data_IF_815241769690
#
_entry.id   IF_815241769690
#
_cell.length_a   1.000
_cell.length_b   1.000
_cell.length_c   1.000
_cell.angle_alpha   90.00
_cell.angle_beta   90.00
_cell.angle_gamma   90.00
#
_symmetry.space_group_name_H-M   'P 1'
#
loop_
_entity.id
_entity.type
_entity.pdbx_description
1 polymer ?
#
# COMPACT_ATOMS: atom_id res chain seq x y z
N UNK A 1 -14.63 -7.35 -6.98
CA UNK A 1 -15.78 -6.72 -5.61
C UNK A 1 -17.26 -6.87 -5.72
N UNK A 2 -17.16 -6.94 -7.59
CA UNK A 2 -18.62 -7.03 -7.14
C UNK A 2 -18.92 -8.11 -8.30
N UNK A 3 -19.65 -9.41 -7.61
CA UNK A 3 -20.55 -10.43 -8.77
C UNK A 3 -19.45 -11.57 -8.31
N UNK A 4 -18.16 -11.60 -8.35
CA UNK A 4 -17.00 -12.94 -7.98
C UNK A 4 -16.99 -12.71 -6.33
N UNK A 5 -17.42 -13.55 -5.40
CA UNK A 5 -16.48 -13.87 -4.11
C UNK A 5 -15.18 -14.19 -4.50
N UNK A 6 -14.48 -13.44 -4.83
CA UNK A 6 -12.70 -13.64 -4.89
C UNK A 6 -12.29 -13.49 -3.66
N UNK A 7 -11.81 -14.71 -2.92
CA UNK A 7 -10.83 -14.37 -1.57
C UNK A 7 -9.49 -13.78 -1.76
N UNK A 8 -9.37 -12.27 -1.09
CA UNK A 8 -8.69 -11.89 -1.16
C UNK A 8 -7.76 -11.66 0.11
N UNK A 9 -6.20 -11.33 0.12
CA UNK A 9 -6.42 -11.20 2.15
C UNK A 9 -7.00 -9.56 2.17
N UNK A 10 -6.91 -8.92 1.52
CA UNK A 10 -7.90 -7.68 1.76
C UNK A 10 -9.45 -7.82 2.34
N UNK A 11 -9.80 -8.60 2.38
CA UNK A 11 -11.29 -9.30 2.53
C UNK A 11 -11.63 -10.50 2.94
N UNK A 12 -10.26 -11.23 3.45
CA UNK A 12 -10.33 -12.78 3.58
C UNK A 12 -10.77 -12.31 5.50
N UNK A 13 -11.11 -13.16 6.27
CA UNK A 13 -11.20 -13.16 7.43
C UNK A 13 -11.16 -14.77 8.36
N UNK A 14 -10.69 -15.06 9.74
CA UNK A 14 -10.07 -16.10 10.36
C UNK A 14 -9.13 -15.99 9.86
N UNK A 15 -8.81 -17.60 9.69
CA UNK A 15 -8.37 -18.96 9.34
C UNK A 15 -7.57 -18.21 8.06
N UNK A 16 -8.47 -18.08 7.03
CA UNK A 16 -7.93 -18.11 5.67
C UNK A 16 -7.51 -16.58 5.34
N UNK A 17 -7.62 -15.68 6.28
CA UNK A 17 -6.73 -14.80 6.37
C UNK A 17 -5.58 -14.79 6.84
N UNK A 18 -5.43 -15.52 8.29
CA UNK A 18 -3.92 -15.96 8.83
C UNK A 18 -3.22 -16.40 7.93
N UNK A 19 -3.72 -17.57 6.98
CA UNK A 19 -2.77 -18.14 5.98
C UNK A 19 -2.24 -17.49 4.99
N UNK A 20 -3.25 -16.65 4.39
CA UNK A 20 -2.68 -16.17 3.19
C UNK A 20 -1.67 -14.94 3.92
N UNK A 21 -2.04 -14.04 5.13
CA UNK A 21 -1.20 -13.52 5.54
C UNK A 21 0.69 -13.90 6.06
N UNK A 22 0.58 -14.66 6.06
CA UNK A 22 1.49 -15.71 6.57
C UNK A 22 2.26 -16.26 5.56
N UNK A 23 1.99 -16.46 4.41
CA UNK A 23 2.70 -16.05 2.93
C UNK A 23 3.64 -15.42 2.17
N UNK A 24 2.75 -14.70 2.51
CA UNK A 24 3.59 -12.99 2.06
C UNK A 24 4.14 -12.15 3.32
N UNK A 25 3.88 -12.28 4.55
CA UNK A 25 4.85 -12.08 5.57
C UNK A 25 6.35 -11.73 5.76
N UNK A 26 6.91 -12.93 5.25
CA UNK A 26 8.20 -12.67 4.56
C UNK A 26 9.00 -11.87 3.66
N UNK A 27 8.27 -11.77 2.78
CA UNK A 27 8.44 -10.92 1.86
C UNK A 27 8.03 -8.96 2.45
N UNK A 28 7.53 -8.95 3.03
CA UNK A 28 7.48 -7.60 3.87
C UNK A 28 7.98 -7.33 5.41
N UNK A 29 9.19 -8.14 5.51
CA UNK A 29 9.94 -8.42 6.88
C UNK A 29 11.30 -7.25 6.99
N UNK A 30 11.69 -6.53 7.82
CA UNK A 30 12.68 -5.48 7.48
C UNK A 30 13.68 -6.25 6.82
N UNK A 31 14.14 -7.21 7.22
CA UNK A 31 15.35 -8.06 6.49
C UNK A 31 14.79 -7.76 4.60
N UNK A 32 13.96 -8.17 4.63
CA UNK A 32 13.61 -8.23 3.20
C UNK A 32 13.86 -6.11 2.44
N UNK A 33 13.40 -5.61 3.04
CA UNK A 33 13.16 -4.06 3.19
C UNK A 33 14.62 -3.45 2.96
N UNK A 34 15.35 -3.83 3.89
CA UNK A 34 16.64 -3.76 3.47
C UNK A 34 17.52 -3.95 2.24
N UNK A 35 17.13 -5.31 1.88
CA UNK A 35 17.13 -5.80 0.69
C UNK A 35 17.06 -4.42 -0.90
N UNK A 36 15.67 -4.42 -0.75
CA UNK A 36 15.27 -3.13 -1.72
C UNK A 36 16.28 -1.90 -1.19
N UNK A 37 16.51 -1.55 -0.20
CA UNK A 37 17.15 -0.20 -0.06
C UNK A 37 18.14 0.63 -0.59
N UNK A 38 19.41 -0.46 -1.22
CA UNK A 38 20.32 -0.01 -2.55
C UNK A 38 19.10 0.80 -3.88
N UNK A 39 18.22 -0.45 -4.33
CA UNK A 39 17.31 0.32 -5.19
C UNK A 39 16.53 1.42 -5.13
N UNK A 40 15.59 0.94 -4.50
CA UNK A 40 14.93 2.04 -3.37
C UNK A 40 16.12 4.00 -3.91
N UNK A 41 17.10 3.71 -3.13
CA UNK A 41 17.95 4.90 -3.44
C UNK A 41 18.46 5.09 -4.75
N UNK A 42 18.96 4.27 -5.96
CA UNK A 42 18.77 4.37 -6.98
C UNK A 42 17.40 5.34 -7.65
N UNK A 43 16.43 4.76 -7.12
CA UNK A 43 15.11 5.23 -8.19
C UNK A 43 14.59 6.13 -7.26
N UNK A 44 15.26 7.08 -6.30
CA UNK A 44 15.07 8.28 -5.67
C UNK A 44 15.79 9.21 -6.30
N UNK A 45 17.14 8.61 -6.74
CA UNK A 45 18.22 9.69 -7.32
C UNK A 45 17.76 9.88 -8.76
N UNK A 46 17.42 8.82 -9.29
CA UNK A 46 17.08 8.94 -11.04
C UNK A 46 15.73 9.73 -10.91
N UNK A 47 14.69 10.20 -10.38
CA UNK A 47 13.64 11.07 -9.92
C UNK A 47 14.14 12.62 -9.79
N UNK A 48 14.87 12.61 -9.23
CA UNK A 48 15.89 14.40 -8.30
C UNK A 48 16.32 14.28 -9.14
N UNK A 49 17.31 13.50 -10.15
CA UNK A 49 18.60 14.11 -10.54
C UNK A 49 18.25 15.13 -11.80
N UNK A 50 17.02 14.98 -12.67
CA UNK A 50 16.65 15.93 -13.51
C UNK A 50 16.27 17.19 -13.66
N UNK A 51 15.83 17.57 -11.87
CA UNK A 51 15.39 19.01 -11.23
C UNK A 51 16.81 19.35 -10.24
N UNK A 52 17.45 18.56 -10.25
CA UNK A 52 19.25 19.10 -9.88
C UNK A 52 19.53 20.53 -10.31
N UNK A 53 19.38 20.68 -11.42
CA UNK A 53 20.21 21.94 -11.81
C UNK A 53 18.82 23.00 -11.55
N UNK A 54 17.85 23.08 -11.80
CA UNK A 54 16.99 23.75 -11.64
C UNK A 54 16.29 24.21 -9.95
N UNK A 55 16.66 23.37 -9.47
CA UNK A 55 15.97 23.09 -7.56
C UNK A 55 14.59 23.11 -7.76
N UNK A 56 13.81 23.09 -8.95
CA UNK A 56 12.34 22.70 -9.02
C UNK A 56 11.54 21.81 -9.59
N UNK A 57 10.58 20.86 -8.78
CA UNK A 57 9.93 19.87 -9.14
C UNK A 57 8.54 19.81 -9.42
N UNK A 58 7.62 19.45 -9.87
CA UNK A 58 6.24 19.54 -9.55
C UNK A 58 6.36 17.86 -8.83
N UNK A 59 5.97 18.05 -7.21
CA UNK A 59 6.61 17.13 -6.27
C UNK A 59 5.77 15.95 -6.76
N UNK A 60 4.50 16.19 -6.75
CA UNK A 60 3.50 14.58 -6.82
C UNK A 60 3.65 13.75 -7.95
N UNK A 61 3.73 14.14 -8.99
CA UNK A 61 3.62 13.71 -10.28
C UNK A 61 5.19 13.63 -10.64
N UNK A 62 6.41 14.10 -10.53
CA UNK A 62 7.34 13.70 -10.91
C UNK A 62 8.26 12.68 -9.53
N UNK A 63 7.68 12.87 -8.84
CA UNK A 63 8.67 11.51 -7.87
C UNK A 63 7.59 11.54 -6.80
N UNK A 64 6.54 11.51 -6.03
CA UNK A 64 5.86 10.91 -5.14
C UNK A 64 4.72 9.33 -5.99
N UNK A 65 4.01 9.64 -7.18
CA UNK A 65 3.67 9.43 -8.25
C UNK A 65 4.62 8.08 -8.84
N UNK A 66 5.46 8.30 -9.22
CA UNK A 66 6.44 6.98 -9.84
C UNK A 66 7.27 6.69 -9.09
N UNK A 67 7.55 7.17 -7.92
CA UNK A 67 8.04 6.32 -6.96
C UNK A 67 8.05 4.81 -6.56
N UNK A 68 6.92 4.95 -6.19
CA UNK A 68 6.48 3.11 -5.49
C UNK A 68 5.85 2.54 -6.35
N UNK A 69 6.14 1.93 -7.63
CA UNK A 69 6.27 0.98 -8.62
C UNK A 69 7.07 0.40 -9.15
N UNK A 70 8.18 0.86 -9.32
CA UNK A 70 9.55 0.26 -9.73
C UNK A 70 9.44 -0.40 -8.25
N UNK A 71 9.51 -0.27 -7.13
CA UNK A 71 9.48 -0.77 -5.86
C UNK A 71 8.76 -2.08 -5.94
N UNK A 72 7.80 -1.76 -6.12
CA UNK A 72 6.54 -3.17 -6.31
C UNK A 72 7.19 -4.47 -7.22
N UNK A 73 7.45 -3.56 -8.83
CA UNK A 73 7.86 -4.30 -9.46
C UNK A 73 9.09 -5.02 -9.09
N UNK A 74 10.13 -4.35 -8.32
CA UNK A 74 11.29 -5.17 -8.12
C UNK A 74 11.02 -6.29 -6.75
N UNK A 75 9.94 -6.12 -6.00
CA UNK A 75 9.42 -7.12 -4.93
C UNK A 75 9.15 -7.88 -5.41
N UNK A 76 8.20 -7.90 -6.20
CA UNK A 76 7.16 -9.08 -7.64
C UNK A 76 8.17 -9.51 -8.16
N UNK A 77 9.28 -9.06 -8.96
CA UNK A 77 9.61 -9.45 -9.91
C UNK A 77 9.08 -9.64 -11.19
N UNK A 78 8.12 -7.77 -11.40
CA UNK A 78 7.80 -7.94 -12.31
C UNK A 78 8.59 -7.17 -13.85
N UNK A 79 8.41 -6.15 -14.46
CA UNK A 79 9.15 -5.80 -15.61
C UNK A 79 8.59 -4.25 -15.13
N UNK A 80 9.79 -3.40 -15.02
CA UNK A 80 9.65 -1.98 -14.37
C UNK A 80 9.34 -1.08 -15.57
N UNK A 81 8.78 -1.64 -17.08
CA UNK A 81 8.48 -0.86 -17.85
C UNK A 81 6.95 -0.41 -17.85
N UNK A 82 6.56 -1.29 -17.04
CA UNK A 82 4.96 -1.50 -17.13
C UNK A 82 4.37 -0.95 -15.70
N UNK A 83 5.56 0.09 -15.37
CA UNK A 83 5.00 1.02 -14.08
C UNK A 83 4.03 1.99 -14.09
N UNK A 84 4.02 2.80 -15.54
CA UNK A 84 2.86 3.42 -16.01
C UNK A 84 1.18 2.63 -15.95
N UNK A 85 1.65 1.53 -16.82
CA UNK A 85 0.09 0.31 -16.53
C UNK A 85 -0.39 0.21 -15.49
N UNK A 86 0.65 -0.47 -14.74
CA UNK A 86 0.11 -0.21 -12.89
C UNK A 86 -0.16 1.00 -12.41
N UNK A 87 0.79 2.32 -12.25
CA UNK A 87 -0.04 3.24 -11.81
C UNK A 87 -1.71 3.55 -12.16
N UNK A 88 -1.75 3.59 -13.51
CA UNK A 88 -3.57 3.53 -14.26
C UNK A 88 -4.05 2.30 -13.53
N UNK A 89 -3.82 1.50 -13.90
CA UNK A 89 -4.59 0.02 -13.20
C UNK A 89 -5.00 -0.06 -11.71
N UNK A 90 -3.95 0.36 -10.85
CA UNK A 90 -3.72 0.66 -9.29
C UNK A 90 -5.09 2.14 -9.23
N UNK A 91 -4.85 2.70 -9.83
CA UNK A 91 -5.44 4.29 -9.31
C UNK A 91 -6.90 3.96 -9.79
N UNK A 92 -7.16 3.41 -11.07
CA UNK A 92 -8.87 3.27 -11.72
C UNK A 92 -9.62 2.39 -10.35
N UNK A 93 -8.71 1.23 -10.10
CA UNK A 93 -9.36 0.10 -9.12
C UNK A 93 -9.75 0.68 -7.84
N UNK A 94 -8.85 2.00 -7.30
CA UNK A 94 -8.93 2.49 -5.99
C UNK A 94 -10.07 2.94 -5.72
N UNK A 95 -10.60 3.77 -7.45
CA UNK A 95 -11.71 4.53 -7.25
C UNK A 95 -13.29 3.86 -6.47
N UNK A 96 -13.05 2.66 -6.24
CA UNK A 96 -14.09 2.14 -5.26
C UNK A 96 -14.24 2.83 -4.05
N UNK A 97 -13.44 3.40 -3.35
CA UNK A 97 -13.15 4.34 -2.33
C UNK A 97 -13.18 5.76 -2.73
N UNK A 98 -13.99 6.09 -3.68
CA UNK A 98 -14.32 7.57 -4.22
C UNK A 98 -15.53 7.72 -3.49
N UNK A 99 -16.16 8.88 -4.08
CA UNK A 99 -17.57 9.43 -3.54
C UNK A 99 -18.75 8.94 -4.42
N UNK A 100 -18.45 8.76 -5.91
CA UNK A 100 -19.12 8.50 -6.88
C UNK A 100 -18.82 6.81 -7.33
N UNK A 101 -19.67 5.76 -6.70
CA UNK A 101 -19.11 4.45 -7.09
C UNK A 101 -19.69 4.14 -8.32
N UNK A 102 -21.38 4.69 -8.42
CA UNK A 102 -22.42 4.51 -9.57
C UNK A 102 -21.86 5.06 -10.85
N UNK A 103 -21.13 6.00 -10.80
CA UNK A 103 -20.38 6.60 -12.20
C UNK A 103 -19.08 5.70 -12.37
N UNK A 104 -18.42 5.75 -11.53
CA UNK A 104 -16.98 4.70 -11.34
C UNK A 104 -16.70 3.42 -11.68
N UNK A 105 -17.80 2.73 -12.02
CA UNK A 105 -17.98 1.24 -11.40
C UNK A 105 -17.45 0.47 -12.96
N UNK A 106 -18.02 1.35 -14.38
CA UNK A 106 -16.93 0.65 -15.58
C UNK A 106 -16.30 0.70 -15.62
N UNK A 107 -15.61 1.73 -15.00
CA UNK A 107 -13.80 2.66 -14.62
C UNK A 107 -13.32 0.94 -14.12
N UNK A 108 -13.57 1.13 -13.16
CA UNK A 108 -13.28 0.45 -11.68
C UNK A 108 -13.42 -1.02 -12.49
N UNK A 109 -14.20 -1.57 -13.31
CA UNK A 109 -14.68 -3.30 -13.20
C UNK A 109 -13.19 -3.57 -14.69
N UNK A 110 -13.31 -2.56 -15.90
CA UNK A 110 -12.56 -2.89 -16.78
C UNK A 110 -11.13 -2.77 -16.42
N UNK A 111 -10.46 -1.87 -15.26
CA UNK A 111 -9.22 -2.01 -14.86
C UNK A 111 -9.02 -3.34 -13.74
N UNK A 112 -9.91 -4.08 -13.02
CA UNK A 112 -10.15 -4.72 -12.53
C UNK A 112 -9.51 -6.43 -13.47
N UNK A 113 -10.56 -6.06 -14.78
CA UNK A 113 -10.37 -7.26 -15.50
C UNK A 113 -8.82 -7.02 -16.52
N UNK A 114 -8.27 -6.16 -16.68
CA UNK A 114 -7.40 -5.65 -17.28
C UNK A 114 -5.99 -6.13 -16.64
N UNK A 115 -6.46 -6.10 -15.44
CA UNK A 115 -5.21 -6.27 -14.57
C UNK A 115 -4.87 -7.55 -14.06
N UNK A 116 -6.09 -8.37 -13.94
CA UNK A 116 -6.38 -9.98 -14.04
C UNK A 116 -5.69 -10.58 -14.94
N UNK A 117 -5.90 -10.38 -16.35
CA UNK A 117 -5.21 -11.02 -17.68
C UNK A 117 -3.90 -10.34 -17.61
N UNK A 118 -3.35 -9.38 -17.02
CA UNK A 118 -2.12 -9.19 -17.21
C UNK A 118 -1.65 -9.97 -15.88
N UNK A 119 -2.15 -10.06 -14.51
CA UNK A 119 -1.32 -10.77 -13.67
C UNK A 119 -1.22 -12.23 -14.21
N UNK A 120 -2.63 -12.82 -14.93
CA UNK A 120 -1.83 -14.30 -14.93
C UNK A 120 -0.92 -14.40 -15.78
N UNK A 121 -0.94 -13.23 -16.92
CA UNK A 121 0.49 -13.81 -17.73
C UNK A 121 1.47 -14.08 -17.22
N UNK A 122 1.60 -12.81 -16.17
CA UNK A 122 3.14 -12.04 -15.33
C UNK A 122 3.22 -13.79 -14.81
N UNK A 123 2.69 -14.52 -14.08
CA UNK A 123 2.30 -15.90 -13.56
C UNK A 123 2.51 -16.96 -14.38
N UNK A 124 1.96 -16.97 -15.62
CA UNK A 124 2.58 -17.84 -16.88
C UNK A 124 4.00 -17.82 -16.93
N UNK A 125 4.58 -16.61 -17.16
CA UNK A 125 5.78 -16.12 -17.72
C UNK A 125 6.38 -16.79 -16.49
N UNK A 126 6.45 -16.23 -15.18
CA UNK A 126 7.62 -16.69 -14.18
C UNK A 126 6.97 -18.07 -13.90
N UNK A 127 6.23 -19.10 -14.06
CA UNK A 127 6.06 -20.32 -13.48
C UNK A 127 7.26 -20.95 -14.96
N UNK A 128 7.44 -20.25 -16.01
CA UNK A 128 8.07 -20.79 -17.22
C UNK A 128 9.90 -20.35 -16.68
N UNK A 129 10.37 -19.39 -15.88
CA UNK A 129 11.23 -18.46 -15.73
C UNK A 129 11.15 -18.55 -14.64
N UNK A 130 11.75 -19.26 -13.39
CA UNK A 130 11.07 -18.97 -11.73
C UNK A 130 12.46 -18.12 -11.88
N UNK A 131 12.30 -16.97 -10.42
CA UNK A 131 13.53 -15.91 -10.53
C UNK A 131 13.58 -16.00 -8.49
N UNK A 132 14.53 -14.89 -8.27
CA UNK A 132 14.35 -15.30 -6.52
C UNK A 132 13.45 -14.06 -6.59
N UNK A 133 12.31 -13.88 -6.06
CA UNK A 133 11.47 -12.99 -6.01
C UNK A 133 10.51 -12.89 -5.05
N UNK A 134 9.11 -12.36 -4.87
CA UNK A 134 7.94 -13.22 -4.14
C UNK A 134 6.76 -13.86 -5.17
N UNK A 135 7.29 -13.59 -6.38
CA UNK A 135 6.35 -14.07 -7.55
C UNK A 135 6.43 -15.61 -7.28
N UNK A 136 7.81 -16.24 -7.28
CA UNK A 136 8.34 -17.40 -7.38
C UNK A 136 7.81 -17.76 -6.39
N UNK A 137 7.56 -17.31 -4.82
CA UNK A 137 7.82 -17.99 -3.88
C UNK A 137 6.44 -18.25 -4.05
N UNK A 138 5.32 -17.32 -4.28
CA UNK A 138 3.94 -17.81 -4.00
C UNK A 138 3.42 -18.93 -5.01
N UNK A 139 3.77 -18.84 -6.05
CA UNK A 139 3.80 -19.81 -7.48
C UNK A 139 4.31 -21.33 -6.42
N UNK A 140 5.74 -21.04 -5.76
CA UNK A 140 6.11 -22.07 -5.00
C UNK A 140 5.04 -22.57 -3.83
N UNK A 141 4.12 -21.98 -3.46
CA UNK A 141 3.72 -22.06 -2.20
C UNK A 141 1.85 -22.53 -2.90
N UNK A 142 1.38 -22.33 -4.09
CA UNK A 142 0.44 -22.92 -4.52
C UNK A 142 0.68 -24.07 -5.40
N UNK A 143 1.92 -24.21 -5.86
CA UNK A 143 1.89 -25.91 -6.26
C UNK A 143 2.49 -26.95 -5.32
N UNK A 144 2.88 -26.53 -3.98
CA UNK A 144 2.69 -27.21 -2.93
C UNK A 144 1.54 -27.76 -2.32
N UNK A 145 0.50 -27.50 -3.19
CA UNK A 145 -1.10 -28.00 -2.98
C UNK A 145 -1.93 -27.28 -1.57
N UNK A 146 -1.34 -27.38 -0.81
CA UNK A 146 -1.90 -26.81 0.92
C UNK A 146 -2.18 -25.56 1.26
N UNK A 147 -1.38 -23.87 -0.36
CA UNK A 147 -1.15 -22.61 0.53
C UNK A 147 -2.21 -21.79 -0.33
N UNK A 148 -2.20 -21.81 -0.86
CA UNK A 148 -3.15 -21.31 -2.63
C UNK A 148 -3.69 -22.21 -3.79
N UNK A 149 -5.01 -21.22 -3.73
CA UNK A 149 -5.74 -21.64 -4.90
C UNK A 149 -4.81 -20.76 -5.83
N UNK A 150 -4.70 -21.15 -7.33
CA UNK A 150 -4.79 -20.52 -8.18
C UNK A 150 -5.62 -18.88 -8.53
N UNK A 151 -6.82 -18.90 -7.91
CA UNK A 151 -7.30 -17.64 -7.83
C UNK A 151 -7.17 -16.86 -6.81
N UNK A 152 -6.51 -17.44 -5.18
CA UNK A 152 -5.31 -16.71 -4.36
C UNK A 152 -4.51 -16.06 -5.12
N UNK A 153 -3.79 -16.87 -5.59
CA UNK A 153 -2.27 -16.75 -5.96
C UNK A 153 -2.62 -15.18 -7.17
N UNK A 154 -3.66 -15.02 -7.69
CA UNK A 154 -3.95 -13.74 -8.63
C UNK A 154 -4.55 -12.68 -7.99
N UNK A 155 -5.42 -12.80 -6.85
CA UNK A 155 -5.92 -11.83 -5.55
C UNK A 155 -4.65 -11.50 -4.94
N UNK A 156 -3.64 -12.43 -4.50
CA UNK A 156 -2.32 -11.75 -3.93
C UNK A 156 -1.16 -10.96 -4.40
N UNK A 157 -1.16 -11.58 -5.62
CA UNK A 157 -0.31 -10.42 -6.32
C UNK A 157 -1.09 -8.82 -6.73
N UNK A 158 -2.66 -8.93 -7.50
CA UNK A 158 -3.14 -7.92 -7.70
C UNK A 158 -3.25 -6.85 -5.96
N UNK A 159 -3.26 -7.55 -5.19
CA UNK A 159 -3.59 -6.77 -4.17
C UNK A 159 -1.82 -6.49 -3.27
N UNK A 160 -0.83 -7.27 -3.82
CA UNK A 160 0.38 -6.35 -3.63
C UNK A 160 0.71 -4.75 -4.80
N UNK A 161 0.03 -4.90 -6.00
CA UNK A 161 0.12 -4.08 -6.85
C UNK A 161 -0.81 -3.02 -6.31
N UNK A 162 -1.79 -2.81 -6.24
CA UNK A 162 -2.91 -2.24 -6.37
C UNK A 162 -2.55 -1.66 -4.56
N UNK A 163 -2.03 -2.11 -3.31
CA UNK A 163 -1.93 -1.75 -1.99
C UNK A 163 -0.74 -1.29 -1.75
N UNK A 164 0.71 -1.37 -2.52
CA UNK A 164 2.12 -0.85 -2.77
C UNK A 164 1.93 0.65 -3.41
N UNK A 165 1.09 1.00 -3.97
CA UNK A 165 1.07 2.09 -5.12
C UNK A 165 0.06 3.20 -4.42
N UNK A 166 -0.93 3.46 -4.09
CA UNK A 166 -1.58 4.90 -3.70
C UNK A 166 -1.27 5.21 -2.42
N UNK A 167 -0.97 4.38 -1.57
CA UNK A 167 -0.62 4.20 -0.27
C UNK A 167 0.28 4.99 0.25
N UNK A 168 1.34 4.58 -0.48
CA UNK A 168 3.10 5.00 -0.37
C UNK A 168 2.51 6.53 -1.30
N UNK A 169 2.37 6.94 -2.46
CA UNK A 169 2.52 7.95 -2.85
C UNK A 169 1.90 9.21 -2.26
N UNK A 170 0.95 8.79 -1.55
CA UNK A 170 -0.10 10.23 -0.86
C UNK A 170 0.75 10.02 0.23
N UNK A 171 1.23 9.30 1.14
CA UNK A 171 2.19 9.53 2.46
C UNK A 171 3.45 10.14 2.14
N UNK A 172 4.35 9.63 0.65
CA UNK A 172 4.65 10.61 0.54
C UNK A 172 4.75 12.06 0.21
N UNK A 173 3.67 12.19 -0.52
CA UNK A 173 3.08 13.80 -0.81
C UNK A 173 2.54 14.43 0.01
N UNK A 174 2.18 13.46 1.17
CA UNK A 174 1.97 14.65 2.76
C UNK A 174 3.12 14.76 3.88
N UNK A 175 4.06 13.29 3.79
CA UNK A 175 5.47 13.90 4.15
C UNK A 175 5.76 15.26 3.78
N UNK A 176 6.61 15.35 2.22
CA UNK A 176 6.95 16.43 1.81
C UNK A 176 6.40 17.87 2.36
N UNK A 177 4.83 17.64 2.38
CA UNK A 177 3.73 19.12 2.56
C UNK A 177 4.35 19.60 4.02
N UNK A 178 3.93 18.22 4.84
CA UNK A 178 4.27 18.77 6.60
C UNK A 178 5.55 19.21 6.34
N UNK A 179 6.72 18.61 5.86
CA UNK A 179 8.09 18.98 5.89
C UNK A 179 8.38 21.34 5.49
N UNK A 180 7.30 20.88 4.39
CA UNK A 180 7.57 22.38 3.93
C UNK A 180 7.07 23.33 5.12
N UNK A 181 5.85 22.82 5.69
CA UNK A 181 5.08 23.54 6.18
C UNK A 181 6.01 23.72 7.86
N UNK A 182 6.60 22.70 8.38
CA UNK A 182 7.73 22.76 9.47
C UNK A 182 9.09 22.51 8.92
N UNK A 183 9.77 23.83 8.33
CA UNK A 183 11.13 23.75 7.98
C UNK A 183 11.88 23.82 9.17
N UNK A 184 11.28 24.19 10.44
CA UNK A 184 12.47 23.77 11.87
C UNK A 184 12.95 21.96 11.58
N UNK A 185 11.11 21.45 11.40
CA UNK A 185 11.55 19.57 11.54
C UNK A 185 12.35 19.29 10.27
N UNK A 186 12.41 19.67 8.99
CA UNK A 186 13.38 19.29 8.34
C UNK A 186 14.55 19.37 8.29
N UNK A 187 14.98 20.43 9.42
CA UNK A 187 16.39 21.32 9.37
C UNK A 187 16.89 20.07 10.55
N UNK A 188 16.11 19.66 10.95
CA UNK A 188 15.85 18.13 12.42
C UNK A 188 16.99 17.11 11.70
N UNK A 189 15.62 16.89 10.65
CA UNK A 189 15.99 15.13 9.85
C UNK A 189 17.07 15.70 8.95
N UNK A 190 17.66 17.10 8.18
CA UNK A 190 18.40 17.38 7.36
C UNK A 190 19.90 17.31 7.85
N UNK A 191 20.22 17.49 9.06
CA UNK A 191 21.21 17.50 10.44
C UNK A 191 21.67 16.12 10.81
N UNK A 192 20.43 15.15 10.81
CA UNK A 192 20.29 14.03 11.68
C UNK A 192 19.44 13.52 11.28
N UNK A 193 19.86 12.36 9.70
CA UNK A 193 19.80 11.44 9.09
C UNK A 193 19.14 9.84 9.67
N UNK A 194 19.35 10.05 11.21
CA UNK A 194 19.09 8.61 11.76
C UNK A 194 17.58 8.98 12.38
N UNK A 195 16.99 10.27 12.35
CA UNK A 195 15.39 10.36 12.67
C UNK A 195 14.99 9.82 11.80
N UNK A 196 15.13 9.39 10.72
CA UNK A 196 14.09 9.09 9.86
C UNK A 196 13.27 7.95 10.08
N UNK A 197 13.63 6.98 10.61
CA UNK A 197 12.31 6.28 11.51
C UNK A 197 11.31 6.97 12.40
N UNK A 198 11.72 7.53 13.12
CA UNK A 198 10.32 8.40 13.73
C UNK A 198 10.17 9.40 13.24
N UNK A 199 10.82 10.03 11.89
CA UNK A 199 10.22 11.25 11.42
C UNK A 199 9.00 10.41 10.74
N UNK A 200 9.18 9.38 10.12
CA UNK A 200 8.60 8.31 9.34
C UNK A 200 6.73 7.86 10.35
N UNK A 201 6.96 7.83 11.36
CA UNK A 201 6.00 7.39 12.22
C UNK A 201 5.14 8.75 12.80
N UNK A 202 6.48 9.69 12.81
CA UNK A 202 5.37 10.85 12.92
C UNK A 202 4.62 11.53 12.02
N UNK A 203 4.98 11.47 10.86
CA UNK A 203 4.19 11.63 9.73
C UNK A 203 2.74 11.09 9.32
N UNK A 204 2.94 9.96 9.91
CA UNK A 204 1.95 8.78 9.63
C UNK A 204 1.12 9.07 10.85
N UNK A 205 1.43 9.30 11.95
CA UNK A 205 0.81 9.89 13.31
C UNK A 205 -0.06 11.28 12.92
N UNK A 206 0.50 12.46 12.73
CA UNK A 206 0.27 13.96 12.52
C UNK A 206 -0.74 13.76 11.08
N UNK A 207 -0.10 13.30 9.78
CA UNK A 207 -1.24 13.33 8.68
C UNK A 207 -1.02 12.03 7.71
N UNK A 208 -1.98 10.98 8.34
CA UNK A 208 -1.68 9.66 7.85
C UNK A 208 -2.74 9.19 6.61
N UNK A 209 -1.84 8.98 5.24
CA UNK A 209 -2.64 8.88 4.04
C UNK A 209 -3.88 7.73 4.49
N UNK A 210 -3.85 7.11 5.33
CA UNK A 210 -4.92 6.28 5.95
C UNK A 210 -5.42 6.35 7.18
N UNK A 211 -6.81 7.14 7.02
CA UNK A 211 -7.68 8.01 7.92
C UNK A 211 -8.19 6.89 9.19
N UNK A 212 -8.41 5.53 8.77
CA UNK A 212 -9.13 4.67 9.33
C UNK A 212 -9.28 3.29 8.22
N UNK A 213 -10.34 2.73 8.95
CA UNK A 213 -10.50 1.14 8.86
C UNK A 213 -12.01 1.38 8.91
N UNK A 214 -12.16 0.09 7.83
CA UNK A 214 -13.78 -0.11 8.04
C UNK A 214 -13.74 -1.71 8.69
N UNK A 215 -15.05 -1.61 9.07
CA UNK A 215 -15.63 -3.26 9.57
C UNK A 215 -17.27 -3.44 9.64
N UNK A 216 -17.41 -4.73 9.71
CA UNK A 216 -19.04 -4.93 10.27
C UNK A 216 -19.06 -5.89 11.14
N UNK A 217 -20.26 -5.38 12.09
CA UNK A 217 -20.55 -6.54 13.07
C UNK A 217 -20.43 -7.62 13.01
N UNK A 218 -19.74 -9.12 13.01
CA UNK A 218 -20.07 -9.85 12.83
C UNK A 218 -21.23 -10.78 13.69
N UNK A 219 -21.79 -10.38 14.70
CA UNK A 219 -22.77 -10.66 15.52
C UNK A 219 -23.08 -9.33 16.24
N UNK A 220 -24.08 -9.45 16.88
CA UNK A 220 -23.93 -8.32 17.63
C UNK A 220 -23.68 -8.27 19.32
N UNK A 221 -22.87 -6.90 19.16
CA UNK A 221 -21.24 -6.75 20.04
C UNK A 221 -21.80 -5.10 20.81
N UNK A 222 -22.20 -5.24 22.54
CA UNK A 222 -22.66 -4.42 23.24
C UNK A 222 -20.87 -3.74 23.65
N UNK A 223 -20.87 -2.36 23.87
CA UNK A 223 -19.55 -2.20 24.07
C UNK A 223 -20.00 -0.51 24.54
N UNK A 224 -19.34 -0.19 26.04
CA UNK A 224 -19.76 0.77 26.59
C UNK A 224 -21.19 1.29 26.87
N UNK A 225 -22.31 0.19 26.84
CA UNK A 225 -23.48 0.14 26.63
C UNK A 225 -24.02 0.77 25.46
N UNK A 226 -23.49 0.65 24.08
CA UNK A 226 -24.19 0.69 22.59
C UNK A 226 -24.16 -0.56 22.40
N UNK A 227 -25.80 -1.15 21.99
CA UNK A 227 -25.74 -2.26 20.68
C UNK A 227 -25.70 -2.25 19.62
N UNK A 228 -24.55 -2.65 18.95
CA UNK A 228 -24.06 -2.68 17.48
C UNK A 228 -24.86 -4.16 16.98
N UNK A 229 -25.87 -4.19 16.76
CA UNK A 229 -26.35 -5.16 15.66
C UNK A 229 -25.56 -5.78 14.53
N UNK A 230 -25.76 -7.16 14.67
CA UNK A 230 -25.04 -7.88 13.27
C UNK A 230 -25.16 -6.95 11.96
N UNK A 231 -24.35 -7.15 11.51
CA UNK A 231 -23.80 -6.43 10.11
C UNK A 231 -24.06 -4.56 10.54
N UNK A 232 -23.88 -4.11 10.94
CA UNK A 232 -23.68 -2.67 11.70
C UNK A 232 -22.48 -2.74 11.08
N UNK A 233 -22.21 -1.31 10.30
CA UNK A 233 -21.05 -1.16 9.46
C UNK A 233 -20.62 0.09 10.43
N UNK A 234 -19.25 -0.25 10.67
CA UNK A 234 -18.58 0.75 11.86
C UNK A 234 -16.68 1.08 10.62
N UNK A 235 -17.10 2.28 11.08
CA UNK A 235 -15.90 2.91 10.94
C UNK A 235 -14.51 3.32 12.06
N UNK A 236 -13.69 3.04 12.23
CA UNK A 236 -12.82 2.92 13.01
C UNK A 236 -11.48 4.08 12.64
N UNK A 237 -11.69 5.34 13.37
CA UNK A 237 -10.95 6.51 12.77
C UNK A 237 -9.28 6.22 13.83
N UNK A 238 -8.46 5.86 12.80
CA UNK A 238 -6.91 6.29 13.33
C UNK A 238 -6.92 7.77 13.84
N UNK A 239 -7.18 8.72 12.99
CA UNK A 239 -6.74 9.68 13.05
C UNK A 239 -7.23 10.10 14.08
N UNK A 240 -8.07 10.53 14.84
CA UNK A 240 -9.22 10.58 16.34
C UNK A 240 -7.52 10.13 17.13
N UNK A 241 -7.55 8.52 17.04
CA UNK A 241 -6.02 7.68 18.11
C UNK A 241 -4.96 8.54 17.72
N UNK A 242 -4.88 8.92 17.21
CA UNK A 242 -3.27 9.66 16.47
C UNK A 242 -3.44 10.95 17.28
N UNK A 243 -4.51 11.49 17.65
CA UNK A 243 -4.83 12.76 18.52
C UNK A 243 -5.53 13.04 19.40
N UNK A 244 -5.56 11.85 20.51
CA UNK A 244 -5.68 11.53 21.94
C UNK A 244 -4.46 11.71 22.75
N UNK A 245 -5.01 13.50 23.23
CA UNK A 245 -3.98 13.65 24.24
C UNK A 245 -4.02 12.80 25.51
N UNK A 246 -4.66 11.73 25.98
CA UNK A 246 -3.89 10.75 27.02
C UNK A 246 -2.74 9.78 26.71
N UNK A 247 -2.17 9.65 25.25
CA UNK A 247 -0.91 9.12 24.29
C UNK A 247 -0.31 9.87 24.23
N UNK A 248 -0.59 10.82 23.56
CA UNK A 248 0.37 11.69 22.45
C UNK A 248 0.01 13.48 23.46
N UNK A 249 1.04 13.81 24.22
CA UNK A 249 0.45 15.09 25.47
C UNK A 249 0.58 15.99 24.45
N UNK A 250 1.02 16.35 23.45
CA UNK A 250 1.05 17.93 22.39
C UNK A 250 0.50 16.98 21.05
N UNK A 251 -0.70 16.52 20.87
CA UNK A 251 -0.92 15.55 19.67
C UNK A 251 -1.39 16.56 18.40
N UNK A 252 -1.84 17.95 19.00
CA UNK A 252 -1.71 19.06 17.88
C UNK A 252 0.11 19.96 17.15
N UNK A 253 1.48 19.02 17.80
CA UNK A 253 2.63 19.23 17.49
C UNK A 253 2.97 18.26 16.21
N UNK A 254 3.70 18.81 15.09
CA UNK A 254 4.45 17.94 15.07
C UNK A 254 5.98 17.87 15.14
N UNK A 255 6.11 16.77 15.57
CA UNK A 255 7.81 16.89 16.64
C UNK A 255 8.38 15.44 16.29
N UNK A 256 9.32 15.76 15.19
CA UNK A 256 10.20 14.11 14.67
C UNK A 256 10.86 14.25 16.15
#
# INVERSE_FOLDING_TARGET
FLGRRRVSILNAEGEVHVRLRRLVAPAFSPRSADRLRPFMRETVNSLLDPFAASGKAEVVGDICEPYPIPIICELLGAPKEDWKLFSRLATDVLRIFGSDLATELPTIMAAQEELDEYTRGLIAERRSVPLDDLLTDLISAEEAGDKLSTEELVMMVEAVIVGGTDTTRNQLGLALALFAEHPDQWELLRNDPSLAPRAVEEVMRYNGAVGGTIRFASEDIEYNGVLFPKGTFMSTSMSTGNYDASVFPTPETFDI
#
